data_IF_783806430819
#
_entry.id   IF_783806430819
#
_cell.length_a   1.000
_cell.length_b   1.000
_cell.length_c   1.000
_cell.angle_alpha   90.00
_cell.angle_beta   90.00
_cell.angle_gamma   90.00
#
_symmetry.space_group_name_H-M   'P 1'
#
loop_
_entity.id
_entity.type
_entity.pdbx_description
1 polymer ?
#
# COMPACT_ATOMS: atom_id res chain seq x y z
N UNK A 1 -13.12 -2.73 -8.00
CA UNK A 1 -12.73 -3.70 -7.78
C UNK A 1 -12.59 -3.60 -5.80
N UNK A 2 -12.83 -4.46 -5.61
CA UNK A 2 -12.78 -4.38 -3.69
C UNK A 2 -11.52 -5.23 -3.23
N UNK A 3 -10.83 -4.20 -2.70
CA UNK A 3 -10.27 -4.59 -1.57
C UNK A 3 -10.05 -4.97 -0.33
N UNK A 4 -10.09 -6.38 -0.32
CA UNK A 4 -10.43 -7.07 0.98
C UNK A 4 -9.75 -6.80 1.72
N UNK A 5 -8.97 -7.32 2.98
CA UNK A 5 -7.77 -7.82 3.78
C UNK A 5 -7.28 -6.75 4.46
N UNK A 6 -6.51 -6.44 5.83
CA UNK A 6 -6.09 -5.97 6.52
C UNK A 6 -4.56 -5.60 6.14
N UNK A 7 -4.08 -6.27 5.58
CA UNK A 7 -2.41 -5.47 5.36
C UNK A 7 -2.67 -4.06 3.92
N UNK A 8 -1.83 -2.96 4.37
CA UNK A 8 -1.98 -2.10 3.25
C UNK A 8 -0.38 -1.55 3.08
N UNK A 9 -0.14 -1.05 2.17
CA UNK A 9 1.00 -0.47 2.15
C UNK A 9 1.24 0.93 2.61
N UNK A 10 2.41 1.17 3.66
CA UNK A 10 2.18 2.80 4.10
C UNK A 10 3.75 3.26 3.51
N UNK A 11 4.08 4.69 2.65
CA UNK A 11 4.94 5.06 2.55
C UNK A 11 5.02 6.45 3.82
N UNK A 12 6.64 6.64 3.45
CA UNK A 12 7.11 8.00 4.26
C UNK A 12 6.46 9.02 3.98
N UNK A 13 6.36 9.74 4.63
CA UNK A 13 5.76 11.15 4.45
C UNK A 13 6.81 12.58 4.56
N UNK A 14 7.38 13.62 4.53
CA UNK A 14 8.11 14.21 4.48
C UNK A 14 9.29 14.28 6.23
N UNK A 15 8.87 14.32 6.80
CA UNK A 15 9.48 13.73 7.91
C UNK A 15 10.04 12.46 8.29
N UNK A 16 9.65 11.37 7.30
CA UNK A 16 10.58 10.24 7.31
C UNK A 16 9.73 9.09 7.89
N UNK A 17 8.34 9.46 8.27
CA UNK A 17 7.61 9.19 9.14
C UNK A 17 6.50 8.26 8.01
N UNK A 18 6.32 6.40 8.40
CA UNK A 18 5.62 5.86 7.48
C UNK A 18 4.20 6.31 8.10
N UNK A 19 3.25 7.06 7.44
CA UNK A 19 2.12 7.80 7.98
C UNK A 19 0.92 7.34 6.96
N UNK A 20 1.29 7.67 4.96
CA UNK A 20 0.81 7.77 4.60
C UNK A 20 -0.02 6.41 3.33
N UNK A 21 -1.07 6.19 3.97
CA UNK A 21 -1.37 5.08 3.08
C UNK A 21 -1.53 5.02 1.93
N UNK A 22 -1.37 4.27 0.96
CA UNK A 22 -1.31 4.46 -0.89
C UNK A 22 -2.78 3.76 -1.15
N UNK A 23 -3.55 4.59 -1.68
CA UNK A 23 -4.79 4.35 -2.42
C UNK A 23 -4.93 3.53 -3.55
N UNK A 24 -6.11 3.01 -3.92
CA UNK A 24 -6.32 2.23 -4.85
C UNK A 24 -6.40 3.44 -6.14
N UNK A 25 -6.25 3.23 -7.33
CA UNK A 25 -6.66 3.87 -8.24
C UNK A 25 -7.87 3.57 -8.85
N UNK A 26 -8.52 3.27 -8.36
CA UNK A 26 -9.69 3.14 -9.04
C UNK A 26 -10.79 3.72 -8.13
N UNK A 27 -10.92 3.62 -6.95
CA UNK A 27 -12.00 4.36 -6.28
C UNK A 27 -11.10 5.11 -5.25
N UNK A 28 -10.38 5.50 -5.48
CA UNK A 28 -9.26 6.52 -4.18
C UNK A 28 -9.59 6.19 -2.90
N UNK A 29 -9.44 4.85 -2.80
CA UNK A 29 -9.74 4.50 -1.10
C UNK A 29 -8.62 4.18 -0.93
N UNK A 30 -8.30 3.37 0.43
CA UNK A 30 -6.80 2.97 1.35
C UNK A 30 -7.02 1.26 0.37
N UNK A 31 -5.98 1.00 -0.18
CA UNK A 31 -5.86 -0.36 -1.02
C UNK A 31 -5.67 -1.23 0.67
N UNK A 32 -6.20 -2.68 0.33
CA UNK A 32 -6.02 -2.76 1.11
C UNK A 32 -5.95 -4.93 0.48
N UNK A 33 -5.29 -5.33 1.52
CA UNK A 33 -4.79 -7.16 0.61
C UNK A 33 -5.04 -7.85 1.67
N UNK A 34 -5.21 -9.41 1.18
CA UNK A 34 -5.00 -9.87 2.06
C UNK A 34 -3.80 -10.86 2.69
N UNK A 35 -2.70 -10.31 2.00
CA UNK A 35 -1.37 -11.14 2.65
C UNK A 35 -0.49 -10.16 2.15
N UNK A 36 0.53 -10.28 2.33
CA UNK A 36 1.98 -9.20 2.16
C UNK A 36 2.50 -9.46 0.83
N UNK A 37 2.16 -10.49 -0.07
CA UNK A 37 2.58 -11.04 -1.20
C UNK A 37 1.27 -10.71 -2.41
N UNK A 38 0.68 -10.46 -2.12
CA UNK A 38 -0.17 -9.17 -3.12
C UNK A 38 0.01 -7.89 -2.81
N UNK A 39 0.24 -7.48 -1.53
CA UNK A 39 0.89 -6.00 -1.27
C UNK A 39 1.73 -5.72 -2.10
N UNK A 40 2.79 -6.75 -2.03
CA UNK A 40 4.46 -6.27 -2.66
C UNK A 40 3.45 -6.40 -4.15
N UNK A 41 3.22 -7.21 -4.68
CA UNK A 41 2.70 -7.23 -6.20
C UNK A 41 2.52 -5.93 -6.54
N UNK A 42 1.28 -5.44 -6.00
CA UNK A 42 0.26 -3.80 -6.29
C UNK A 42 1.95 -3.15 -6.23
N UNK A 43 2.58 -2.79 -4.70
CA UNK A 43 3.75 -2.07 -4.93
C UNK A 43 4.48 -2.34 -6.07
N UNK A 44 4.80 -3.23 -6.68
CA UNK A 44 5.56 -2.99 -8.06
C UNK A 44 4.97 -2.42 -9.07
N UNK A 45 3.78 -2.94 -9.33
CA UNK A 45 3.11 -2.56 -9.95
C UNK A 45 2.75 -0.70 -10.41
N UNK A 46 2.79 -0.33 -9.21
CA UNK A 46 2.26 1.25 -9.25
C UNK A 46 3.91 1.89 -9.57
N UNK A 47 5.26 1.16 -9.22
CA UNK A 47 6.62 1.85 -9.50
C UNK A 47 7.11 1.74 -8.30
N UNK A 48 6.37 1.62 -7.12
CA UNK A 48 6.83 1.44 -5.57
C UNK A 48 8.06 1.09 -5.19
N UNK A 49 9.73 1.48 -5.55
CA UNK A 49 11.02 -0.03 -5.45
C UNK A 49 11.24 -0.13 -4.03
N UNK A 50 11.22 1.24 -3.23
CA UNK A 50 11.64 0.88 -2.08
C UNK A 50 10.86 2.13 -1.58
N UNK A 51 11.16 2.16 0.07
CA UNK A 51 11.07 3.08 1.24
C UNK A 51 9.34 2.98 1.08
N UNK A 52 8.69 2.15 1.55
CA UNK A 52 7.48 1.83 2.30
C UNK A 52 7.49 0.39 2.69
N UNK A 53 6.59 -0.22 3.57
CA UNK A 53 6.30 -0.75 4.72
C UNK A 53 4.88 -1.65 3.68
N UNK A 54 4.87 -2.56 4.47
CA UNK A 54 3.50 -3.30 4.32
C UNK A 54 2.97 -3.54 5.75
N UNK A 55 1.42 -3.06 6.27
CA UNK A 55 1.54 -3.00 7.69
C UNK A 55 -0.10 -3.68 7.91
N UNK A 56 0.29 -4.34 8.57
CA UNK A 56 -1.97 -5.03 9.33
C UNK A 56 -2.14 -3.55 9.88
#
# INVERSE_FOLDING_TARGET
>A
MIFEGNYKIMVQNEDGLYDICIRSTDDNTVARFDCVYAAEQYAKRIGLKSGYIIKK
#
